data_IF_467906459416
#
_entry.id   IF_467906459416
#
_cell.length_a   1.000
_cell.length_b   1.000
_cell.length_c   1.000
_cell.angle_alpha   90.00
_cell.angle_beta   90.00
_cell.angle_gamma   90.00
#
_symmetry.space_group_name_H-M   'P 1'
#
loop_
_entity.id
_entity.type
_entity.pdbx_description
1 polymer ?
#
# COMPACT_ATOMS: atom_id res chain seq x y z
N UNK A 1 12.42 18.27 -4.79
CA UNK A 1 13.89 18.00 -4.46
C UNK A 1 14.09 17.02 -5.92
N UNK A 2 15.00 16.39 -6.09
CA UNK A 2 16.12 15.50 -7.62
C UNK A 2 15.88 14.39 -6.77
N UNK A 3 14.89 12.85 -7.00
CA UNK A 3 15.54 11.94 -6.36
C UNK A 3 16.38 11.18 -7.12
N UNK A 4 17.66 10.64 -6.29
CA UNK A 4 18.38 10.10 -6.61
C UNK A 4 18.38 8.56 -5.97
N UNK A 5 17.81 7.17 -6.57
CA UNK A 5 18.27 6.33 -6.02
C UNK A 5 19.12 5.41 -5.30
N UNK A 6 19.76 5.34 -4.04
CA UNK A 6 20.98 4.67 -3.91
C UNK A 6 20.49 3.14 -4.99
N UNK A 7 21.54 2.14 -4.57
CA UNK A 7 21.61 0.91 -5.83
C UNK A 7 20.47 -0.24 -5.29
N UNK A 8 20.81 -0.58 -3.96
CA UNK A 8 19.36 -1.05 -3.19
C UNK A 8 17.83 -0.59 -3.33
N UNK A 9 17.76 0.67 -3.69
CA UNK A 9 16.46 1.27 -3.91
C UNK A 9 16.09 0.94 -5.10
N UNK A 10 17.02 1.09 -6.17
CA UNK A 10 17.00 0.99 -7.46
C UNK A 10 16.61 -0.54 -8.01
N UNK A 11 17.15 -1.63 -6.59
CA UNK A 11 17.18 -3.23 -7.49
C UNK A 11 15.32 -2.77 -6.35
N UNK A 12 14.98 -2.41 -5.21
CA UNK A 12 13.82 -2.46 -4.75
C UNK A 12 12.36 -1.76 -5.88
N UNK A 13 13.16 -0.56 -6.50
CA UNK A 13 11.84 -0.57 -7.42
C UNK A 13 11.75 -1.30 -8.68
N UNK A 14 12.93 -2.02 -9.39
CA UNK A 14 12.40 -2.94 -10.38
C UNK A 14 11.96 -4.11 -9.85
N UNK A 15 12.26 -4.82 -8.58
CA UNK A 15 11.83 -5.51 -8.26
C UNK A 15 10.15 -5.79 -8.17
N UNK A 16 9.60 -4.83 -7.23
CA UNK A 16 8.53 -4.39 -7.32
C UNK A 16 7.51 -4.26 -8.57
N UNK A 17 8.21 -3.56 -9.42
CA UNK A 17 7.76 -3.72 -11.13
C UNK A 17 7.38 -4.91 -11.68
N UNK A 18 8.29 -5.37 -11.23
CA UNK A 18 8.23 -7.47 -12.52
C UNK A 18 7.71 -8.44 -11.13
N UNK A 19 7.65 -8.22 -10.29
CA UNK A 19 6.88 -9.05 -9.33
C UNK A 19 5.29 -8.28 -8.96
N UNK A 20 4.19 -8.89 -9.51
CA UNK A 20 3.13 -8.91 -9.04
C UNK A 20 2.41 -9.23 -7.40
N UNK A 21 3.39 -9.26 -6.89
CA UNK A 21 3.50 -10.02 -5.35
C UNK A 21 4.83 -9.44 -4.96
N UNK A 22 4.61 -8.50 -4.08
CA UNK A 22 6.42 -7.93 -3.49
C UNK A 22 6.16 -7.77 -2.19
N UNK A 23 6.76 -8.22 -1.37
CA UNK A 23 7.55 -7.60 0.07
C UNK A 23 8.70 -6.98 0.27
N UNK A 24 9.07 -5.69 0.78
CA UNK A 24 9.93 -5.00 1.09
C UNK A 24 10.21 -4.81 2.46
N UNK A 25 11.37 -5.75 3.10
CA UNK A 25 11.83 -5.61 3.87
C UNK A 25 12.77 -4.83 4.28
N UNK A 26 13.20 -3.78 4.72
CA UNK A 26 13.85 -2.83 4.37
C UNK A 26 13.46 -1.84 6.10
N UNK A 27 14.72 -1.73 7.30
CA UNK A 27 14.64 -1.06 8.18
C UNK A 27 14.15 0.78 7.83
N UNK A 28 14.25 0.66 9.26
CA UNK A 28 13.61 2.41 9.17
C UNK A 28 14.08 3.51 8.60
N UNK A 29 13.81 4.47 7.95
CA UNK A 29 14.25 5.78 6.98
C UNK A 29 15.28 5.21 5.84
N UNK A 30 15.12 3.84 5.39
CA UNK A 30 15.59 3.61 4.09
C UNK A 30 15.09 3.51 2.65
N UNK A 31 13.81 4.76 3.17
CA UNK A 31 12.93 5.17 1.80
C UNK A 31 12.03 4.05 1.47
N UNK A 32 11.77 3.22 2.25
CA UNK A 32 10.32 2.47 1.48
C UNK A 32 9.39 3.28 1.02
N UNK A 33 8.81 4.39 1.46
CA UNK A 33 7.54 5.19 0.81
C UNK A 33 8.34 5.73 -0.80
N UNK A 34 9.63 6.24 -0.77
CA UNK A 34 9.99 6.61 -1.71
C UNK A 34 10.33 5.55 -3.25
N UNK A 35 10.62 4.28 -2.62
CA UNK A 35 10.64 3.15 -3.11
C UNK A 35 9.51 3.03 -3.86
N UNK A 36 8.58 2.68 -3.28
CA UNK A 36 6.80 2.37 -3.31
C UNK A 36 6.44 3.48 -4.37
N UNK A 37 6.37 4.63 -4.05
CA UNK A 37 5.78 5.84 -5.01
C UNK A 37 6.46 5.80 -6.19
N UNK A 38 8.24 5.78 -6.62
CA UNK A 38 8.65 5.46 -7.68
C UNK A 38 8.34 4.14 -8.87
N UNK A 39 8.02 3.07 -7.79
CA UNK A 39 7.62 1.81 -8.47
C UNK A 39 5.76 2.65 -9.19
N UNK A 40 5.09 3.10 -8.23
CA UNK A 40 3.74 3.02 -8.15
C UNK A 40 3.78 3.87 -9.68
N UNK A 41 4.81 5.27 -9.56
CA UNK A 41 4.52 6.19 -11.12
C UNK A 41 5.10 4.81 -12.38
N UNK A 42 6.11 4.54 -12.35
CA UNK A 42 6.30 3.27 -13.41
C UNK A 42 5.29 2.73 -13.64
N UNK A 43 4.87 2.10 -13.10
CA UNK A 43 3.54 0.96 -13.18
C UNK A 43 2.39 1.73 -13.50
N UNK A 44 1.64 2.96 -13.35
CA UNK A 44 1.38 3.91 -13.67
C UNK A 44 1.39 4.36 -15.28
N UNK A 45 2.23 4.82 -15.89
CA UNK A 45 2.66 5.89 -16.46
C UNK A 45 3.67 5.05 -17.18
N UNK A 46 4.49 4.31 -17.08
CA UNK A 46 5.65 3.88 -18.39
C UNK A 46 5.46 1.98 -18.87
N UNK A 47 4.41 1.75 -17.76
CA UNK A 47 4.28 0.36 -18.17
C UNK A 47 2.91 0.20 -17.92
N UNK A 48 1.65 0.85 -17.71
CA UNK A 48 0.40 0.88 -18.22
C UNK A 48 -0.24 -0.47 -17.39
N UNK A 49 0.14 -1.10 -16.41
CA UNK A 49 -0.51 -2.13 -15.70
C UNK A 49 -1.23 -2.24 -14.07
N UNK A 50 -0.97 -0.88 -13.92
CA UNK A 50 -2.00 -0.29 -12.64
C UNK A 50 -2.57 0.86 -12.91
N UNK A 51 -4.09 0.95 -12.32
CA UNK A 51 -4.51 1.88 -12.77
C UNK A 51 -4.99 2.45 -11.73
N UNK A 52 -5.63 1.98 -10.31
CA UNK A 52 -5.98 2.67 -9.02
C UNK A 52 -5.10 2.10 -7.93
N UNK A 53 -4.50 3.02 -7.19
CA UNK A 53 -3.79 2.15 -6.02
C UNK A 53 -4.36 2.22 -4.28
N UNK A 54 -4.51 1.71 -3.49
CA UNK A 54 -5.00 1.73 -2.57
C UNK A 54 -4.20 1.86 -1.22
N UNK A 55 -2.94 2.52 -0.71
CA UNK A 55 -2.00 2.44 0.21
C UNK A 55 -2.97 2.49 1.71
N UNK A 56 -2.78 1.31 2.31
CA UNK A 56 -2.93 1.20 3.13
C UNK A 56 -1.86 1.23 4.83
N UNK A 57 -1.56 2.11 5.29
CA UNK A 57 -1.21 2.59 6.28
C UNK A 57 -1.03 2.83 7.51
N UNK A 58 -0.33 3.06 8.71
CA UNK A 58 -1.12 3.22 10.10
C UNK A 58 -1.36 5.23 10.04
N UNK A 59 -2.32 5.01 10.76
CA UNK A 59 -3.02 7.27 11.01
C UNK A 59 -2.12 7.97 10.41
N UNK A 60 -0.82 8.05 11.04
CA UNK A 60 0.15 8.97 11.09
C UNK A 60 0.55 9.11 9.62
N UNK A 61 0.70 7.50 9.48
CA UNK A 61 1.89 7.40 8.29
C UNK A 61 0.96 7.99 7.05
N UNK A 62 -0.68 7.50 6.88
CA UNK A 62 -1.56 7.97 6.06
C UNK A 62 -1.51 9.55 5.60
N UNK A 63 -1.68 10.07 6.95
CA UNK A 63 -2.31 11.14 6.95
C UNK A 63 -0.92 12.19 6.83
N UNK A 64 0.20 12.46 7.08
CA UNK A 64 1.35 12.96 7.34
C UNK A 64 2.46 12.31 6.37
N UNK A 65 3.05 11.06 5.97
CA UNK A 65 4.07 10.46 5.51
C UNK A 65 3.77 10.55 4.26
N UNK A 66 2.84 9.56 3.53
CA UNK A 66 2.36 9.28 2.31
C UNK A 66 2.56 10.73 1.56
N UNK A 67 1.88 11.71 1.56
CA UNK A 67 1.35 12.88 1.27
C UNK A 67 2.67 13.56 0.99
N UNK A 68 3.68 13.56 2.52
CA UNK A 68 4.99 14.66 2.14
C UNK A 68 5.88 14.30 1.81
N UNK A 69 5.75 12.78 1.19
CA UNK A 69 6.89 12.26 0.37
C UNK A 69 6.69 12.79 -1.17
N UNK A 70 5.16 12.38 -1.69
CA UNK A 70 4.70 12.60 -2.65
C UNK A 70 5.17 14.03 -3.05
N UNK A 71 4.68 14.99 -2.46
CA UNK A 71 5.09 16.57 -2.73
C UNK A 71 6.39 17.12 -2.48
N UNK A 72 7.52 16.34 -2.06
CA UNK A 72 8.81 16.45 -2.34
C UNK A 72 9.63 15.95 -2.97
N UNK A 73 9.56 14.92 -4.12
CA UNK A 73 10.13 14.52 -4.94
C UNK A 73 9.22 14.71 -5.86
N UNK A 74 10.18 15.75 -7.10
CA UNK A 74 10.02 16.56 -8.12
C UNK A 74 9.41 15.14 -9.27
N UNK A 75 9.92 14.62 -9.23
CA UNK A 75 9.21 13.28 -10.08
C UNK A 75 8.03 12.40 -9.84
N UNK A 76 7.35 12.89 -8.95
CA UNK A 76 6.05 12.57 -8.48
C UNK A 76 5.27 13.49 -8.83
N UNK A 77 5.42 14.53 -9.44
CA UNK A 77 4.41 15.77 -9.77
C UNK A 77 3.26 15.39 -10.31
N UNK A 78 3.37 14.24 -11.28
CA UNK A 78 2.12 13.69 -12.27
C UNK A 78 1.42 12.62 -11.24
N UNK A 79 1.83 12.54 -9.89
CA UNK A 79 0.78 11.53 -9.43
C UNK A 79 -0.28 12.24 -8.44
N UNK A 80 -1.48 12.05 -8.60
CA UNK A 80 -2.74 12.63 -7.84
C UNK A 80 -3.27 11.59 -6.87
N UNK A 81 -3.32 12.18 -5.70
CA UNK A 81 -3.85 11.33 -4.60
C UNK A 81 -4.56 12.02 -3.58
N UNK A 82 -5.43 11.62 -2.95
CA UNK A 82 -6.54 11.34 -2.45
C UNK A 82 -5.77 10.81 -0.57
N UNK A 83 -6.43 11.40 0.33
CA UNK A 83 -6.52 10.99 1.86
C UNK A 83 -7.49 10.66 2.49
N UNK A 84 -8.51 9.30 2.60
CA UNK A 84 -9.62 8.67 3.24
C UNK A 84 -9.16 8.45 5.07
N UNK A 85 -9.21 9.54 5.82
CA UNK A 85 -8.74 9.49 6.98
C UNK A 85 -9.79 10.86 7.32
N UNK A 86 -10.13 10.64 9.18
CA UNK A 86 -10.99 11.25 9.79
C UNK A 86 -12.77 10.36 9.80
N UNK A 87 -13.20 11.38 9.40
CA UNK A 87 -14.65 11.24 9.79
C UNK A 87 -15.47 10.48 8.53
N UNK A 88 -16.41 9.76 8.54
CA UNK A 88 -16.83 8.98 7.80
C UNK A 88 -17.06 9.97 6.24
N UNK A 89 -17.59 10.80 6.24
CA UNK A 89 -18.08 11.97 5.34
C UNK A 89 -16.63 12.34 4.60
N UNK A 90 -15.96 12.62 5.45
CA UNK A 90 -14.23 13.03 4.72
C UNK A 90 -13.55 11.38 4.35
N UNK A 91 -14.18 10.84 4.56
CA UNK A 91 -13.31 9.51 3.76
C UNK A 91 -14.30 9.27 3.00
N UNK A 92 -15.10 9.17 2.86
CA UNK A 92 -16.52 8.94 1.43
C UNK A 92 -16.04 9.97 0.24
N UNK A 93 -15.22 11.02 1.05
CA UNK A 93 -15.28 12.15 -0.30
C UNK A 93 -13.91 11.46 -0.72
N UNK A 94 -13.33 11.70 -0.16
CA UNK A 94 -11.53 11.57 -0.60
C UNK A 94 -11.69 10.26 -1.58
N UNK A 95 -12.50 8.69 -1.37
CA UNK A 95 -12.66 7.84 -2.06
C UNK A 95 -13.31 7.90 -3.20
N UNK A 96 -14.12 8.86 -3.47
CA UNK A 96 -14.77 9.17 -4.32
C UNK A 96 -14.05 9.85 -5.46
N UNK A 97 -12.81 10.60 -4.84
CA UNK A 97 -12.37 11.51 -6.08
C UNK A 97 -11.62 10.48 -7.13
N UNK A 98 -11.32 10.79 -8.41
CA UNK A 98 -10.79 9.95 -9.10
C UNK A 98 -8.99 10.41 -9.62
N UNK A 99 -8.81 10.19 -8.35
CA UNK A 99 -6.86 9.96 -8.17
C UNK A 99 -6.32 8.55 -8.25
N UNK A 100 -4.96 8.72 -8.46
CA UNK A 100 -4.04 7.48 -9.16
C UNK A 100 -3.84 7.03 -7.79
N UNK A 101 -3.23 7.37 -6.12
CA UNK A 101 -3.16 7.04 -4.94
C UNK A 101 -4.43 7.43 -4.15
N UNK A 102 -5.15 6.63 -3.62
CA UNK A 102 -6.07 6.32 -2.59
C UNK A 102 -5.46 6.44 -1.16
N UNK A 103 -5.33 6.58 -0.19
CA UNK A 103 -4.25 6.79 1.18
C UNK A 103 -5.36 6.75 2.10
N UNK A 104 -5.60 4.92 2.82
CA UNK A 104 -6.76 4.93 3.84
C UNK A 104 -5.61 4.13 5.28
N UNK A 105 -5.90 4.79 6.46
CA UNK A 105 -5.30 4.33 7.66
C UNK A 105 -6.06 2.65 7.83
N UNK A 106 -5.05 1.75 8.19
CA UNK A 106 -5.44 0.23 8.29
C UNK A 106 -6.83 0.31 9.59
N UNK A 107 -7.13 1.10 10.32
CA UNK A 107 -8.05 0.73 11.28
C UNK A 107 -9.33 0.98 10.59
N UNK A 108 -9.88 1.73 9.35
CA UNK A 108 -10.58 2.10 8.27
C UNK A 108 -10.94 1.11 6.94
N UNK A 109 -10.10 0.14 7.13
CA UNK A 109 -10.07 -0.91 5.68
C UNK A 109 -11.26 -1.73 6.26
N UNK A 110 -11.68 -2.64 7.00
CA UNK A 110 -12.63 -3.21 7.33
C UNK A 110 -13.93 -2.17 7.20
N UNK A 111 -14.12 -0.61 7.07
CA UNK A 111 -15.87 -0.06 6.75
C UNK A 111 -15.49 0.27 5.18
N UNK A 112 -14.18 0.22 4.75
CA UNK A 112 -14.11 0.83 3.08
C UNK A 112 -14.36 -0.73 2.49
N UNK A 113 -14.30 -1.79 3.36
CA UNK A 113 -14.55 -3.05 2.26
C UNK A 113 -16.39 -3.22 2.54
N UNK A 114 -16.75 -3.48 3.70
CA UNK A 114 -18.15 -4.14 4.26
C UNK A 114 -19.32 -2.81 4.65
N UNK A 115 -18.73 -1.54 5.03
CA UNK A 115 -19.61 -0.63 5.17
C UNK A 115 -19.78 0.71 4.37
N UNK A 116 -18.86 0.60 3.55
CA UNK A 116 -18.62 1.94 2.89
C UNK A 116 -20.15 2.15 2.19
N UNK A 117 -20.20 1.54 1.22
CA UNK A 117 -21.31 1.50 0.17
C UNK A 117 -20.43 1.69 -0.91
N UNK A 118 -19.20 2.03 -1.22
CA UNK A 118 -18.48 2.17 -2.32
C UNK A 118 -18.10 1.04 -2.86
N UNK A 119 -17.94 0.58 -4.25
CA UNK A 119 -17.21 -0.44 -4.76
C UNK A 119 -15.50 -0.28 -4.81
N UNK A 120 -15.05 -1.59 -4.18
CA UNK A 120 -13.99 -1.72 -4.50
C UNK A 120 -12.97 -1.89 -5.20
N UNK A 121 -12.63 -0.71 -6.17
CA UNK A 121 -11.78 -0.14 -7.40
C UNK A 121 -10.13 -1.10 -7.44
N UNK A 122 -10.26 -1.03 -6.60
CA UNK A 122 -8.37 -0.73 -6.76
C UNK A 122 -7.82 -2.28 -7.29
N UNK A 123 -6.78 -2.18 -8.21
CA UNK A 123 -5.97 -3.25 -9.03
C UNK A 123 -4.69 -3.36 -7.85
N UNK A 124 -4.58 -2.10 -7.52
CA UNK A 124 -3.18 -2.67 -6.30
C UNK A 124 -3.05 -2.09 -4.95
N UNK A 125 -2.42 -2.80 -4.52
CA UNK A 125 -2.64 -2.36 -2.69
C UNK A 125 -1.08 -2.33 -2.52
N UNK A 126 -1.11 -1.42 -1.73
CA UNK A 126 0.18 -1.44 -0.73
C UNK A 126 -0.38 -1.40 0.58
N UNK A 127 0.43 -2.25 1.86
CA UNK A 127 0.28 -2.71 3.02
C UNK A 127 1.82 -2.09 3.64
N UNK A 128 1.68 -0.74 4.02
CA UNK A 128 2.81 0.01 4.50
C UNK A 128 2.58 -1.09 5.96
N UNK A 129 3.50 -1.34 6.89
CA UNK A 129 3.62 -1.46 7.93
C UNK A 129 2.31 -3.02 7.92
N UNK A 130 3.05 -4.19 7.23
CA UNK A 130 2.69 -5.67 6.97
C UNK A 130 2.57 -6.10 8.07
N UNK A 131 3.63 -5.56 8.93
CA UNK A 131 3.25 -6.66 10.48
C UNK A 131 2.26 -6.28 11.21
N UNK A 132 1.32 -5.12 10.98
CA UNK A 132 0.40 -5.12 11.36
C UNK A 132 -1.06 -5.63 11.35
N UNK A 133 -0.93 -6.66 10.03
CA UNK A 133 -1.82 -7.42 9.86
C UNK A 133 -1.90 -9.05 10.07
N UNK A 134 -0.48 -9.30 10.88
CA UNK A 134 -0.13 -10.47 11.25
C UNK A 134 -1.09 -11.33 11.55
N UNK A 135 -2.48 -10.48 12.34
CA UNK A 135 -3.32 -11.66 13.01
C UNK A 135 -4.63 -12.07 11.93
N UNK A 136 -4.39 -13.16 11.64
CA UNK A 136 -5.44 -13.73 11.20
C UNK A 136 -7.10 -13.27 11.30
N UNK A 137 -6.60 -13.43 12.32
CA UNK A 137 -8.46 -13.87 13.27
C UNK A 137 -8.89 -12.26 13.10
N UNK A 138 -8.01 -11.18 12.87
CA UNK A 138 -8.08 -9.60 12.75
C UNK A 138 -8.92 -9.29 11.84
N UNK A 139 -10.22 -8.48 12.47
CA UNK A 139 -11.88 -8.04 11.20
C UNK A 139 -10.62 -7.74 10.16
N UNK A 140 -9.75 -6.34 10.07
CA UNK A 140 -9.37 -5.84 8.98
C UNK A 140 -8.53 -6.92 8.24
N UNK A 141 -7.91 -7.72 8.19
CA UNK A 141 -6.85 -9.11 7.66
C UNK A 141 -8.46 -9.79 6.86
N UNK A 142 -9.54 -10.03 7.58
CA UNK A 142 -10.46 -10.97 7.00
C UNK A 142 -10.85 -10.06 5.77
N UNK A 143 -11.58 -8.86 6.21
CA UNK A 143 -11.88 -8.15 5.35
C UNK A 143 -10.84 -7.64 3.95
N UNK A 144 -10.06 -7.63 4.48
CA UNK A 144 -8.69 -7.34 3.18
C UNK A 144 -8.94 -8.67 2.18
N UNK A 145 -9.00 -10.16 2.59
CA UNK A 145 -8.53 -11.15 2.28
C UNK A 145 -10.08 -11.18 1.38
N UNK A 146 -11.24 -10.94 1.53
CA UNK A 146 -12.69 -10.93 1.26
C UNK A 146 -11.95 -10.38 -0.82
N UNK A 147 -11.57 -9.39 -0.44
CA UNK A 147 -11.43 -8.71 -2.01
C UNK A 147 -9.74 -8.96 -2.45
N UNK A 148 -9.19 -9.80 -1.94
CA UNK A 148 -7.91 -10.33 -2.53
C UNK A 148 -7.75 -10.80 -3.52
N UNK A 149 -9.10 -11.58 -4.34
CA UNK A 149 -8.87 -11.61 -5.72
C UNK A 149 -8.97 -11.11 -6.81
N UNK A 150 -9.38 -9.53 -6.26
CA UNK A 150 -9.77 -9.00 -6.93
C UNK A 150 -8.40 -7.75 -7.20
N UNK A 151 -7.18 -7.87 -6.66
CA UNK A 151 -6.06 -7.39 -6.47
C UNK A 151 -5.15 -8.17 -7.49
N UNK A 152 -4.83 -7.57 -8.74
CA UNK A 152 -3.60 -7.58 -9.49
C UNK A 152 -2.29 -7.81 -8.61
N UNK A 153 -2.24 -6.60 -7.91
CA UNK A 153 -0.55 -6.73 -7.25
C UNK A 153 -1.17 -6.01 -6.12
N UNK A 154 0.28 -6.71 -5.21
CA UNK A 154 0.12 -6.52 -3.72
C UNK A 154 1.67 -6.39 -3.32
N UNK A 155 1.67 -4.93 -2.51
CA UNK A 155 3.12 -4.39 -1.98
C UNK A 155 3.09 -4.32 -0.74
N UNK A 156 3.45 -5.35 -0.28
CA UNK A 156 3.76 -5.32 1.49
C UNK A 156 5.37 -4.86 1.96
N UNK A 157 5.21 -3.81 2.85
CA UNK A 157 6.31 -2.84 3.30
C UNK A 157 6.46 -3.13 4.98
N UNK A 158 7.86 -3.58 5.40
CA UNK A 158 8.07 -3.91 6.75
C UNK A 158 9.36 -3.47 7.17
N UNK A 159 9.12 -2.86 8.50
CA UNK A 159 10.93 -3.14 8.72
C UNK A 159 11.31 -4.44 9.72
N UNK A 160 10.31 -5.48 9.90
CA UNK A 160 10.77 -6.17 11.43
C UNK A 160 9.88 -7.13 10.40
N UNK A 161 10.36 -8.44 9.66
CA UNK A 161 9.44 -9.22 8.97
C UNK A 161 8.76 -10.13 10.27
N UNK A 162 8.91 -10.97 11.18
CA UNK A 162 8.45 -11.27 12.49
C UNK A 162 8.95 -11.02 13.93
N UNK A 163 8.41 -10.44 14.42
CA UNK A 163 8.29 -10.01 15.71
C UNK A 163 8.19 -10.99 16.59
N UNK A 164 7.09 -12.04 15.98
CA UNK A 164 6.72 -12.89 17.42
C UNK A 164 6.47 -14.49 16.59
N UNK A 165 7.20 -14.69 16.27
CA UNK A 165 7.15 -16.00 15.29
C UNK A 165 6.80 -16.43 14.08
N UNK A 166 6.69 -17.52 13.55
CA UNK A 166 6.53 -18.28 12.19
C UNK A 166 4.56 -17.85 12.06
N UNK A 167 3.81 -17.75 13.00
CA UNK A 167 2.32 -17.39 13.13
C UNK A 167 2.06 -16.10 12.03
N UNK A 168 2.86 -15.05 12.38
CA UNK A 168 2.93 -13.95 12.30
C UNK A 168 3.12 -13.75 10.77
N UNK A 169 4.70 -14.37 10.51
CA UNK A 169 4.86 -14.68 8.98
C UNK A 169 3.74 -15.14 8.21
N UNK A 170 3.51 -16.46 8.99
CA UNK A 170 2.08 -16.94 8.01
C UNK A 170 1.39 -16.65 7.46
N UNK A 171 0.51 -15.26 8.69
CA UNK A 171 -0.57 -14.57 8.23
C UNK A 171 -0.33 -13.01 7.08
N UNK A 172 1.21 -12.70 7.46
CA UNK A 172 1.90 -12.03 6.11
C UNK A 172 2.03 -12.84 4.42
N UNK A 173 1.87 -13.83 4.98
CA UNK A 173 2.40 -14.52 3.46
C UNK A 173 1.04 -14.87 3.01
N UNK A 174 -0.01 -15.57 3.63
CA UNK A 174 -1.49 -15.33 3.22
C UNK A 174 -2.09 -13.97 2.64
N UNK A 175 -1.42 -13.38 3.14
CA UNK A 175 -2.25 -11.88 2.77
C UNK A 175 -1.81 -11.32 1.20
N UNK A 176 -0.34 -11.72 1.14
CA UNK A 176 0.38 -11.58 0.04
C UNK A 176 -0.14 -12.85 -1.24
N UNK A 177 0.37 -13.76 -0.96
CA UNK A 177 0.02 -14.96 -2.00
C UNK A 177 -1.09 -15.67 -1.94
N UNK A 178 -2.06 -15.50 -0.86
CA UNK A 178 -3.37 -16.35 -0.75
C UNK A 178 -3.03 -18.01 -0.15
N UNK A 179 -1.67 -18.13 0.25
CA UNK A 179 -1.69 -19.31 0.96
C UNK A 179 -1.20 -20.25 -0.50
N UNK A 180 -0.99 -19.88 -1.21
CA UNK A 180 -0.39 -20.63 -2.36
C UNK A 180 1.38 -21.74 -2.34
N UNK A 181 1.90 -20.67 -1.38
CA UNK A 181 3.15 -21.18 -0.76
C UNK A 181 3.46 -21.77 0.57
#
# INVERSE_FOLDING_TARGET
>A
MKYKPHNYQSFAIDYIETHPIAAVLLDMGLGKTSITLTAILNLLFDRFVAHRILVIAPLRVARDTWPSEIQKWDHLSLLTYSVAVGTETERKAALLQQTDICIINRENVQWLIEDSGIPFDFDTVVVDELSSFKSYQAKRFRALMKVRPRIRRIIGLTGTPSANGLMDLWAEYRLLDMGQR
#
